data_IF_029266398783
#
_entry.id   IF_029266398783
#
_cell.length_a   1.000
_cell.length_b   1.000
_cell.length_c   1.000
_cell.angle_alpha   90.00
_cell.angle_beta   90.00
_cell.angle_gamma   90.00
#
_symmetry.space_group_name_H-M   'P 1'
#
loop_
_entity.id
_entity.type
_entity.pdbx_description
1 polymer ?
#
# COMPACT_ATOMS: atom_id res chain seq x y z
N UNK A 1 1.77 33.72 -20.50
CA UNK A 1 2.51 32.54 -21.29
C UNK A 1 2.11 32.93 -22.95
N UNK A 2 3.24 33.11 -23.29
CA UNK A 2 2.54 33.30 -24.98
C UNK A 2 2.47 32.40 -25.48
N UNK A 3 0.97 32.01 -25.90
CA UNK A 3 0.90 30.74 -26.94
C UNK A 3 1.44 31.24 -28.38
N UNK A 4 2.25 29.63 -28.41
CA UNK A 4 3.21 29.79 -29.09
C UNK A 4 2.31 29.41 -30.36
N UNK A 5 2.07 29.91 -31.60
CA UNK A 5 1.13 30.05 -32.66
C UNK A 5 1.81 29.53 -33.36
N UNK A 6 1.90 28.19 -33.37
CA UNK A 6 2.62 27.41 -34.83
C UNK A 6 2.02 27.35 -36.05
N UNK A 7 1.15 27.96 -36.46
CA UNK A 7 0.71 28.80 -37.90
C UNK A 7 1.71 29.31 -38.18
N UNK A 8 2.14 30.29 -37.37
CA UNK A 8 2.84 31.66 -38.25
C UNK A 8 4.34 31.01 -38.20
N UNK A 9 4.75 29.70 -38.06
CA UNK A 9 5.65 28.78 -38.12
C UNK A 9 6.18 28.23 -39.97
N UNK A 10 6.06 29.40 -40.60
CA UNK A 10 6.75 28.85 -42.02
C UNK A 10 7.46 28.13 -42.11
N UNK A 11 7.65 27.13 -42.63
CA UNK A 11 8.33 25.76 -43.27
C UNK A 11 9.29 26.22 -43.80
N UNK A 12 10.63 26.09 -43.66
CA UNK A 12 11.81 26.36 -44.68
C UNK A 12 12.30 25.34 -44.94
N UNK A 13 12.04 24.60 -44.68
CA UNK A 13 12.21 22.85 -45.45
C UNK A 13 11.08 22.01 -45.45
N UNK A 14 11.34 21.05 -46.19
CA UNK A 14 10.79 19.80 -45.77
C UNK A 14 10.65 19.38 -44.45
N UNK A 15 9.28 19.12 -43.74
CA UNK A 15 9.51 18.69 -42.22
C UNK A 15 9.53 17.19 -42.36
N UNK A 16 10.30 16.24 -41.97
CA UNK A 16 10.40 15.21 -41.64
C UNK A 16 10.69 14.70 -40.78
N UNK A 17 9.64 13.46 -40.05
CA UNK A 17 9.54 12.96 -38.82
C UNK A 17 10.33 11.69 -38.65
N UNK A 18 10.96 11.31 -39.78
CA UNK A 18 12.62 10.60 -39.95
C UNK A 18 13.37 11.44 -38.77
N UNK A 19 13.22 12.59 -38.44
CA UNK A 19 14.54 13.84 -37.65
C UNK A 19 14.45 13.45 -36.79
N UNK A 20 13.90 13.22 -35.78
CA UNK A 20 13.67 12.58 -34.63
C UNK A 20 14.46 10.88 -34.61
N UNK A 21 14.15 10.27 -35.61
CA UNK A 21 14.92 8.56 -35.96
C UNK A 21 15.93 8.61 -35.91
N UNK A 22 16.79 9.60 -36.37
CA UNK A 22 17.95 9.86 -37.39
C UNK A 22 18.92 10.61 -36.54
N UNK A 23 18.63 11.79 -35.92
CA UNK A 23 19.40 12.60 -34.79
C UNK A 23 19.14 12.76 -33.53
N UNK A 24 18.12 12.11 -33.26
CA UNK A 24 17.68 11.75 -31.84
C UNK A 24 17.83 10.93 -30.89
N UNK A 25 16.82 10.07 -31.52
CA UNK A 25 16.84 8.36 -30.99
C UNK A 25 18.32 7.44 -31.03
N UNK A 26 19.52 7.87 -31.80
CA UNK A 26 20.45 6.59 -31.78
C UNK A 26 21.10 7.13 -30.93
N UNK A 27 21.68 6.16 -29.97
CA UNK A 27 22.31 6.38 -28.92
C UNK A 27 24.11 6.74 -29.51
N UNK A 28 24.27 6.80 -30.31
CA UNK A 28 25.93 7.16 -30.86
C UNK A 28 25.77 8.93 -31.29
N UNK A 29 24.35 8.97 -31.28
CA UNK A 29 24.21 10.58 -31.22
C UNK A 29 24.32 11.09 -29.65
N UNK A 30 24.36 10.17 -28.48
CA UNK A 30 24.51 10.91 -26.69
C UNK A 30 24.12 12.07 -26.83
N UNK A 31 22.75 12.16 -27.36
CA UNK A 31 21.99 13.31 -27.13
C UNK A 31 20.90 12.77 -26.13
N UNK A 32 20.16 11.40 -25.92
CA UNK A 32 19.58 11.06 -25.34
C UNK A 32 20.12 11.31 -23.52
N UNK A 33 21.42 11.59 -23.19
CA UNK A 33 22.20 11.71 -21.86
C UNK A 33 21.43 13.26 -21.79
N UNK A 34 21.96 14.07 -22.75
CA UNK A 34 21.66 15.69 -22.39
C UNK A 34 20.59 16.00 -21.67
N UNK A 35 18.92 15.78 -21.79
CA UNK A 35 18.25 15.71 -21.53
C UNK A 35 17.97 16.07 -19.89
N UNK A 36 17.48 16.76 -19.37
CA UNK A 36 17.30 17.03 -17.77
C UNK A 36 16.29 15.74 -17.17
N UNK A 37 16.84 15.31 -16.13
CA UNK A 37 16.23 14.34 -15.14
C UNK A 37 16.05 15.70 -13.95
N UNK A 38 14.29 15.08 -13.64
CA UNK A 38 13.70 15.19 -12.31
C UNK A 38 14.64 14.09 -11.38
N UNK A 39 15.23 14.60 -9.93
CA UNK A 39 15.52 13.70 -9.01
C UNK A 39 15.04 13.73 -7.88
N UNK A 40 14.96 12.98 -6.78
CA UNK A 40 14.31 12.48 -5.35
C UNK A 40 15.11 13.35 -4.69
N UNK A 41 14.70 13.62 -3.18
CA UNK A 41 15.40 13.81 -1.88
C UNK A 41 16.77 12.58 -2.12
N UNK A 42 16.88 11.56 -2.34
CA UNK A 42 18.01 10.83 -2.62
C UNK A 42 19.44 10.93 -3.35
N UNK A 43 18.72 12.21 -4.47
CA UNK A 43 19.61 12.34 -5.34
C UNK A 43 19.37 11.23 -6.58
N UNK A 44 18.13 10.57 -6.62
CA UNK A 44 18.33 9.35 -7.41
C UNK A 44 17.10 10.24 -8.84
N UNK A 45 17.41 9.41 -10.04
CA UNK A 45 16.81 10.31 -11.03
C UNK A 45 15.07 9.66 -10.89
N UNK A 46 14.12 10.17 -11.19
CA UNK A 46 12.40 9.98 -11.54
C UNK A 46 12.36 10.05 -12.78
N UNK A 47 10.75 9.12 -12.80
CA UNK A 47 10.10 9.60 -14.04
C UNK A 47 9.23 11.20 -13.36
N UNK A 48 9.53 12.18 -13.93
CA UNK A 48 8.57 13.63 -13.91
C UNK A 48 7.18 13.24 -14.26
N UNK A 49 6.55 11.86 -14.88
CA UNK A 49 5.06 11.60 -15.10
C UNK A 49 4.44 11.02 -13.94
N UNK A 50 5.46 9.70 -13.36
CA UNK A 50 4.56 8.68 -12.43
C UNK A 50 5.46 8.81 -11.11
N UNK A 51 6.19 9.75 -10.53
CA UNK A 51 7.54 9.97 -10.24
C UNK A 51 8.01 8.60 -9.69
N UNK A 52 8.15 7.83 -10.19
CA UNK A 52 8.75 6.19 -10.35
C UNK A 52 10.40 6.25 -10.28
N UNK A 53 11.32 5.81 -9.57
CA UNK A 53 12.65 5.98 -9.97
C UNK A 53 12.98 5.04 -11.42
N UNK A 54 13.94 5.95 -11.66
CA UNK A 54 14.44 5.32 -13.44
C UNK A 54 15.00 4.24 -13.33
N UNK A 55 14.45 3.10 -13.56
CA UNK A 55 14.95 1.56 -13.85
C UNK A 55 15.50 1.86 -15.27
N UNK A 56 15.36 0.48 -16.08
CA UNK A 56 16.68 0.26 -17.46
C UNK A 56 16.00 0.72 -18.09
N UNK A 57 14.63 1.17 -18.47
CA UNK A 57 13.39 1.20 -19.59
C UNK A 57 13.20 2.98 -19.35
N UNK A 58 14.34 3.50 -19.56
CA UNK A 58 14.14 5.04 -19.76
C UNK A 58 14.12 5.84 -21.37
N UNK A 59 13.23 6.26 -21.77
CA UNK A 59 12.52 6.86 -23.06
C UNK A 59 12.61 8.20 -23.27
N UNK A 60 12.47 9.03 -24.06
CA UNK A 60 11.81 10.33 -24.39
C UNK A 60 10.12 10.59 -25.03
N UNK A 61 9.24 11.05 -24.44
CA UNK A 61 7.81 11.29 -24.12
C UNK A 61 7.98 12.57 -25.23
N UNK A 62 7.14 12.91 -26.02
CA UNK A 62 6.54 13.91 -26.88
C UNK A 62 5.62 14.38 -25.80
N UNK A 63 5.27 15.88 -25.78
CA UNK A 63 4.10 16.52 -25.32
C UNK A 63 3.32 17.00 -26.15
N UNK A 64 3.73 17.75 -27.27
CA UNK A 64 2.98 17.35 -28.64
C UNK A 64 3.26 16.37 -29.22
N UNK A 65 2.31 15.38 -29.57
CA UNK A 65 2.89 14.35 -30.99
C UNK A 65 3.90 14.67 -32.23
N UNK A 66 4.62 13.68 -32.72
CA UNK A 66 5.55 13.95 -33.67
C UNK A 66 4.43 13.66 -35.15
N UNK A 67 3.65 12.76 -34.95
CA UNK A 67 3.11 12.33 -35.81
C UNK A 67 2.79 13.26 -37.49
N UNK A 68 3.47 13.04 -38.35
CA UNK A 68 2.74 13.80 -39.51
C UNK A 68 1.11 13.49 -40.07
N UNK A 69 0.94 12.41 -39.62
CA UNK A 69 -0.98 11.95 -40.23
C UNK A 69 -1.50 13.17 -39.84
N UNK A 70 -2.43 12.64 -40.99
CA UNK A 70 -3.72 13.81 -40.28
C UNK A 70 -5.27 13.01 -40.58
N UNK A 71 -6.07 13.49 -39.90
CA UNK A 71 -7.82 12.80 -39.75
C UNK A 71 -8.51 13.79 -39.77
N UNK A 72 -9.72 13.61 -40.52
CA UNK A 72 -10.70 14.58 -41.04
C UNK A 72 -9.89 16.08 -40.92
N UNK A 73 -9.07 15.98 -41.80
CA UNK A 73 -8.63 17.65 -42.05
C UNK A 73 -7.50 17.93 -40.79
N UNK A 74 -7.10 17.44 -39.60
CA UNK A 74 -6.40 17.98 -38.33
C UNK A 74 -5.37 17.05 -38.03
N UNK A 75 -4.61 17.87 -38.34
CA UNK A 75 -3.16 17.24 -37.64
C UNK A 75 -3.07 16.71 -36.29
N UNK A 76 -2.60 15.53 -36.55
CA UNK A 76 -2.39 14.42 -35.08
C UNK A 76 -0.89 14.67 -34.29
N UNK A 77 -0.23 15.58 -35.31
CA UNK A 77 0.99 16.39 -34.67
C UNK A 77 1.73 16.97 -35.62
N UNK A 78 2.66 17.63 -34.54
CA UNK A 78 3.83 18.46 -35.18
C UNK A 78 5.16 18.35 -35.22
N UNK A 79 5.54 17.94 -36.34
CA UNK A 79 6.80 17.08 -36.09
C UNK A 79 8.13 18.59 -36.04
N UNK A 80 7.45 19.37 -36.28
CA UNK A 80 8.23 20.53 -36.38
C UNK A 80 8.93 20.81 -35.03
N UNK A 81 8.14 20.18 -34.05
CA UNK A 81 8.47 19.88 -32.49
C UNK A 81 9.33 18.89 -32.20
N UNK A 82 9.31 18.18 -32.86
CA UNK A 82 9.65 16.19 -32.61
C UNK A 82 10.95 16.63 -32.14
N UNK A 83 12.01 17.29 -31.90
CA UNK A 83 13.57 17.50 -31.56
C UNK A 83 14.20 18.65 -30.84
N UNK A 84 12.58 19.42 -30.72
CA UNK A 84 12.97 20.69 -29.35
C UNK A 84 12.86 19.81 -27.87
N UNK A 85 14.05 20.84 -27.23
CA UNK A 85 13.74 20.02 -25.90
C UNK A 85 12.42 20.46 -25.10
N UNK A 86 12.06 21.14 -25.38
CA UNK A 86 10.77 22.23 -24.56
C UNK A 86 9.75 21.10 -24.85
N UNK A 87 9.80 20.08 -26.11
CA UNK A 87 8.85 19.41 -26.48
C UNK A 87 9.16 17.85 -26.04
N UNK A 88 9.90 17.85 -25.21
CA UNK A 88 10.85 16.22 -24.66
C UNK A 88 10.81 16.21 -23.68
N UNK A 89 10.41 15.00 -22.90
CA UNK A 89 9.82 14.72 -21.34
C UNK A 89 10.87 13.46 -21.30
N UNK A 90 12.00 13.78 -20.05
CA UNK A 90 12.58 11.84 -19.97
C UNK A 90 11.25 11.46 -19.29
N UNK A 91 11.21 10.23 -19.26
CA UNK A 91 9.98 9.17 -18.52
C UNK A 91 10.34 7.70 -19.00
N UNK A 92 9.69 6.81 -17.91
CA UNK A 92 9.80 5.60 -17.62
C UNK A 92 9.09 4.82 -18.94
N UNK A 93 9.19 3.40 -19.76
CA UNK A 93 8.84 2.86 -20.70
C UNK A 93 6.80 2.64 -20.05
N UNK A 94 6.66 2.69 -18.87
CA UNK A 94 5.62 2.34 -18.91
C UNK A 94 4.76 3.83 -18.84
N UNK A 95 5.11 4.88 -18.53
CA UNK A 95 4.46 5.92 -19.45
C UNK A 95 4.53 6.50 -20.47
N UNK A 96 5.68 6.25 -21.44
CA UNK A 96 5.47 6.30 -22.98
C UNK A 96 4.65 5.57 -23.42
N UNK A 97 3.36 6.06 -23.78
CA UNK A 97 2.31 5.00 -24.41
C UNK A 97 2.11 5.66 -25.78
N UNK A 98 1.35 4.77 -26.46
CA UNK A 98 0.67 4.94 -28.01
C UNK A 98 -0.67 5.51 -27.45
N UNK A 99 -1.26 6.24 -26.21
CA UNK A 99 -2.23 6.57 -26.15
C UNK A 99 -2.27 8.18 -26.46
N UNK A 100 -1.31 8.90 -25.81
CA UNK A 100 -0.83 10.38 -26.35
C UNK A 100 0.12 10.14 -28.00
N UNK A 101 -0.98 10.04 -28.64
CA UNK A 101 -0.49 9.82 -30.13
C UNK A 101 -0.95 10.70 -31.04
N UNK A 102 -1.83 11.52 -30.84
CA UNK A 102 -2.82 12.88 -31.50
C UNK A 102 -2.68 14.09 -30.25
N UNK A 103 -2.43 14.91 -31.10
CA UNK A 103 -2.51 16.69 -30.56
C UNK A 103 -3.91 16.86 -30.24
N UNK A 104 -4.14 17.49 -28.82
CA UNK A 104 -5.46 17.76 -28.62
C UNK A 104 -5.73 19.16 -29.08
N UNK A 105 -7.35 18.90 -29.30
CA UNK A 105 -7.75 20.34 -30.34
C UNK A 105 -8.80 21.33 -29.34
N UNK A 106 -8.64 21.03 -28.16
CA UNK A 106 -9.78 21.39 -26.90
C UNK A 106 -8.65 21.82 -25.87
N UNK A 107 -9.30 23.00 -25.07
CA UNK A 107 -8.10 23.65 -23.85
C UNK A 107 -8.40 22.23 -22.97
N UNK A 108 -9.42 21.61 -23.13
CA UNK A 108 -9.53 20.51 -22.16
C UNK A 108 -9.18 19.54 -21.86
N UNK A 109 -8.91 18.97 -23.15
CA UNK A 109 -7.74 18.03 -23.55
C UNK A 109 -6.54 18.43 -23.97
N UNK A 110 -5.72 19.48 -23.94
CA UNK A 110 -4.43 19.89 -23.74
C UNK A 110 -4.00 18.88 -22.75
N UNK A 111 -2.75 18.75 -23.10
CA UNK A 111 -1.89 17.74 -22.29
C UNK A 111 -0.91 18.68 -21.33
N UNK A 112 -0.63 18.05 -20.09
CA UNK A 112 0.03 18.41 -19.02
C UNK A 112 1.85 18.80 -19.40
N UNK A 113 2.10 19.63 -19.70
CA UNK A 113 3.66 19.40 -19.58
C UNK A 113 4.40 19.29 -18.28
N UNK A 114 4.76 18.53 -17.62
CA UNK A 114 5.91 18.45 -16.45
C UNK A 114 6.93 18.86 -15.82
N UNK A 115 7.24 19.70 -16.79
CA UNK A 115 8.79 20.51 -16.74
C UNK A 115 7.94 22.04 -16.82
N UNK A 116 6.84 22.74 -16.99
CA UNK A 116 6.75 23.84 -16.85
C UNK A 116 4.76 24.02 -15.96
N UNK A 117 4.22 22.80 -16.03
CA UNK A 117 3.09 23.02 -15.65
C UNK A 117 2.91 22.10 -14.21
N UNK A 118 2.10 22.03 -12.91
CA UNK A 118 2.32 21.74 -11.76
C UNK A 118 0.81 21.68 -11.56
N UNK A 119 0.46 20.16 -10.64
CA UNK A 119 -0.98 20.02 -10.21
C UNK A 119 -0.78 19.17 -8.88
N UNK A 120 -0.88 19.37 -7.61
CA UNK A 120 -1.15 18.68 -6.52
C UNK A 120 -2.19 17.16 -6.82
N UNK A 121 -1.22 15.98 -7.06
CA UNK A 121 -1.98 14.52 -7.56
C UNK A 121 -3.06 14.04 -5.89
N UNK A 122 -2.41 14.41 -5.15
CA UNK A 122 -3.02 14.16 -3.31
C UNK A 122 -4.54 14.96 -3.69
N UNK A 123 -4.67 16.07 -4.18
CA UNK A 123 -5.91 16.09 -4.23
C UNK A 123 -6.86 15.62 -4.88
N UNK A 124 -6.26 14.92 -5.89
CA UNK A 124 -7.30 13.71 -6.83
C UNK A 124 -7.46 12.40 -6.44
N UNK A 125 -6.68 11.86 -5.74
CA UNK A 125 -6.82 10.59 -5.04
C UNK A 125 -7.39 10.04 -3.58
N UNK A 126 -7.93 8.54 -3.35
CA UNK A 126 -7.74 8.31 -2.34
C UNK A 126 -7.56 6.51 -2.71
N UNK A 127 -7.26 6.31 -1.50
CA UNK A 127 -6.73 4.54 -0.93
C UNK A 127 -8.36 4.32 -0.42
N UNK A 128 -8.21 3.32 -1.29
CA UNK A 128 -10.20 2.26 -1.14
C UNK A 128 -9.29 1.23 -0.72
N UNK A 129 -10.48 0.15 0.00
CA UNK A 129 -9.91 -1.26 -0.80
C UNK A 129 -11.27 -2.13 -1.08
N UNK A 130 -10.75 -2.86 -1.97
CA UNK A 130 -11.61 -4.12 -3.03
C UNK A 130 -11.69 -4.60 -1.46
N UNK A 131 -13.34 -4.79 -1.65
CA UNK A 131 -14.18 -5.92 -0.32
C UNK A 131 -14.98 -6.73 -0.96
N UNK A 132 -14.95 -7.40 -1.99
CA UNK A 132 -15.56 -8.50 -3.02
C UNK A 132 -15.06 -9.96 -2.13
N UNK A 133 -15.36 -9.80 -0.91
CA UNK A 133 -15.30 -11.28 -0.64
C UNK A 133 -14.49 -12.16 -0.31
N UNK A 134 -13.73 -12.24 -1.89
CA UNK A 134 -12.84 -12.94 -1.81
C UNK A 134 -11.23 -12.37 -2.05
N UNK A 135 -11.14 -11.02 -1.79
CA UNK A 135 -9.94 -10.31 -1.97
C UNK A 135 -10.07 -8.91 -1.23
N UNK A 136 -8.97 -9.18 -0.29
CA UNK A 136 -9.02 -7.61 0.66
C UNK A 136 -7.36 -7.10 0.24
N UNK A 137 -7.33 -6.11 -0.85
CA UNK A 137 -6.36 -5.37 -1.28
C UNK A 137 -6.46 -4.00 -1.59
N UNK A 138 -5.87 -2.80 -1.32
CA UNK A 138 -5.90 -1.56 -1.35
C UNK A 138 -6.02 -1.15 -2.96
N UNK A 139 -7.14 -0.10 -3.97
CA UNK A 139 -6.45 0.52 -4.67
C UNK A 139 -6.59 1.88 -4.32
N UNK A 140 -5.93 2.38 -5.69
CA UNK A 140 -6.45 3.90 -5.90
C UNK A 140 -7.22 4.51 -6.49
N UNK A 141 -8.48 5.44 -6.18
CA UNK A 141 -9.28 5.82 -6.73
C UNK A 141 -9.14 7.15 -7.44
N UNK A 142 -8.90 7.67 -8.47
CA UNK A 142 -9.18 9.23 -8.92
C UNK A 142 -10.53 9.71 -8.99
N UNK A 143 -10.75 11.07 -8.40
CA UNK A 143 -11.73 11.49 -8.09
C UNK A 143 -11.29 13.12 -8.96
N UNK A 144 -12.95 13.63 -9.92
CA UNK A 144 -12.55 14.48 -10.85
C UNK A 144 -13.93 15.61 -10.52
N UNK A 145 -13.55 17.03 -10.59
CA UNK A 145 -14.60 17.66 -10.92
C UNK A 145 -14.82 18.51 -12.15
N UNK A 146 -16.39 18.62 -12.70
CA UNK A 146 -16.55 18.93 -13.52
C UNK A 146 -15.57 20.50 -14.13
N UNK A 147 -14.55 20.73 -14.24
CA UNK A 147 -13.76 21.81 -14.82
C UNK A 147 -12.64 21.27 -15.86
N UNK A 148 -12.41 22.43 -16.43
CA UNK A 148 -11.36 22.28 -17.90
C UNK A 148 -10.15 21.83 -17.05
N UNK A 149 -9.57 21.79 -16.02
CA UNK A 149 -8.57 21.57 -15.74
C UNK A 149 -8.15 20.47 -15.05
N UNK A 150 -9.38 19.65 -14.38
CA UNK A 150 -9.52 18.05 -14.02
C UNK A 150 -9.52 17.14 -15.26
N UNK A 151 -10.69 17.97 -16.26
CA UNK A 151 -10.29 17.45 -17.43
C UNK A 151 -9.25 16.85 -17.91
N UNK A 152 -8.29 17.86 -17.49
CA UNK A 152 -6.68 17.92 -18.49
C UNK A 152 -5.79 16.94 -17.80
N UNK A 153 -5.87 16.79 -16.04
CA UNK A 153 -5.58 15.78 -15.36
C UNK A 153 -6.05 14.40 -15.60
N UNK A 154 -7.70 14.20 -15.77
CA UNK A 154 -7.99 12.89 -16.12
C UNK A 154 -7.27 12.02 -17.52
N UNK A 155 -7.21 13.49 -18.40
CA UNK A 155 -6.40 12.82 -19.45
C UNK A 155 -4.54 12.35 -19.41
N UNK A 156 -4.16 13.01 -19.07
CA UNK A 156 -2.67 13.31 -18.22
C UNK A 156 -3.01 11.60 -17.46
N UNK A 157 -3.38 11.59 -16.62
CA UNK A 157 -3.71 10.28 -16.08
C UNK A 157 -4.13 8.77 -16.58
N UNK A 158 -5.29 9.06 -17.85
CA UNK A 158 -5.17 7.94 -18.54
C UNK A 158 -4.54 7.87 -19.73
N UNK A 159 -3.43 9.37 -20.06
CA UNK A 159 -2.82 8.99 -21.33
C UNK A 159 -1.20 8.20 -20.90
N UNK A 160 -0.67 8.30 -19.66
CA UNK A 160 0.22 7.97 -19.42
C UNK A 160 0.01 6.33 -17.96
N UNK A 161 -1.04 6.00 -17.92
CA UNK A 161 -1.11 4.48 -17.20
C UNK A 161 -0.81 5.18 -16.09
N UNK A 162 -1.50 6.25 -15.15
CA UNK A 162 -0.80 7.02 -13.87
C UNK A 162 -1.60 5.63 -12.48
N UNK A 163 -3.01 5.70 -13.39
CA UNK A 163 -3.92 4.79 -12.07
C UNK A 163 -3.44 3.37 -12.39
N UNK A 164 -3.33 2.80 -13.00
CA UNK A 164 -2.40 1.36 -13.11
C UNK A 164 -1.28 1.03 -12.70
N UNK A 165 0.05 2.21 -12.59
CA UNK A 165 1.21 2.53 -12.32
C UNK A 165 0.70 2.59 -10.55
N UNK A 166 0.36 3.76 -9.89
CA UNK A 166 -0.33 3.69 -8.63
C UNK A 166 -0.72 2.36 -7.70
N UNK A 167 -2.04 1.59 -8.33
CA UNK A 167 -2.22 0.62 -7.84
C UNK A 167 -1.24 -0.10 -8.30
N UNK A 168 -0.34 -0.61 -8.84
CA UNK A 168 0.73 -1.67 -8.46
C UNK A 168 1.48 -1.81 -7.41
N UNK A 169 1.85 -0.30 -7.35
CA UNK A 169 2.76 0.13 -6.46
C UNK A 169 1.67 -0.11 -5.05
N UNK A 170 0.88 0.74 -4.90
CA UNK A 170 0.43 0.38 -3.59
C UNK A 170 -0.33 -0.77 -3.22
N UNK A 171 -0.29 -2.30 -4.36
CA UNK A 171 -0.79 -3.58 -3.67
C UNK A 171 1.02 -4.05 -3.18
N UNK A 172 2.36 -3.51 -4.40
CA UNK A 172 3.91 -4.07 -3.77
C UNK A 172 3.88 -3.52 -2.02
N UNK A 173 3.28 -2.42 -1.50
CA UNK A 173 3.73 -1.89 -0.58
C UNK A 173 2.79 -2.56 0.56
N UNK A 174 1.53 -3.29 0.14
CA UNK A 174 0.62 -3.97 0.82
C UNK A 174 1.15 -5.30 1.08
N UNK A 175 1.45 -5.39 0.30
CA UNK A 175 2.36 -7.20 0.29
C UNK A 175 3.68 -7.04 0.98
N UNK A 176 4.15 -6.07 1.05
CA UNK A 176 5.26 -5.77 2.06
C UNK A 176 4.72 -5.98 3.63
N UNK A 177 3.48 -5.02 4.22
CA UNK A 177 3.42 -4.91 4.92
C UNK A 177 2.72 -5.89 5.65
N UNK A 178 1.75 -6.58 4.60
CA UNK A 178 0.94 -8.23 5.04
C UNK A 178 2.63 -9.32 5.51
N UNK A 179 3.48 -9.23 4.70
CA UNK A 179 5.02 -9.99 5.42
C UNK A 179 5.40 -9.64 6.38
N UNK A 180 5.73 -8.58 6.49
CA UNK A 180 5.86 -8.03 7.73
C UNK A 180 5.04 -8.77 9.03
N UNK A 181 3.60 -8.21 8.92
CA UNK A 181 2.45 -8.80 9.94
C UNK A 181 2.58 -10.55 9.72
N UNK A 182 2.92 -10.92 8.82
CA UNK A 182 3.21 -12.53 8.92
C UNK A 182 4.32 -13.34 9.54
N UNK A 183 5.03 -12.45 9.72
CA UNK A 183 6.40 -12.59 10.34
C UNK A 183 5.60 -13.21 12.42
N UNK A 184 4.73 -12.38 12.41
CA UNK A 184 4.15 -12.80 13.51
C UNK A 184 3.00 -14.33 13.52
N UNK A 185 3.83 -15.12 14.44
CA UNK A 185 3.24 -16.83 14.06
C UNK A 185 1.57 -16.77 14.77
N UNK A 186 1.46 -16.15 15.43
CA UNK A 186 -0.04 -15.70 16.12
C UNK A 186 -0.88 -14.95 14.98
N UNK A 187 -2.23 -15.24 15.03
CA UNK A 187 -3.62 -14.61 14.33
C UNK A 187 -3.27 -13.24 15.35
N UNK A 188 -3.37 -12.35 14.81
CA UNK A 188 -2.92 -10.65 15.00
C UNK A 188 -4.49 -10.66 16.14
N UNK A 189 -4.54 -9.99 17.22
CA UNK A 189 -5.91 -9.52 18.17
C UNK A 189 -6.31 -8.25 17.24
N UNK A 190 -7.42 -7.74 17.52
CA UNK A 190 -7.72 -5.96 17.39
C UNK A 190 -6.77 -5.25 17.93
N UNK A 191 -6.07 -5.41 19.62
CA UNK A 191 -5.30 -4.81 20.21
C UNK A 191 -3.78 -4.82 19.69
N UNK A 192 -3.98 -6.06 19.23
CA UNK A 192 -1.98 -5.83 19.03
C UNK A 192 -1.93 -5.78 17.34
N UNK A 193 -2.66 -6.37 16.44
CA UNK A 193 -3.00 -5.95 15.08
C UNK A 193 -3.11 -3.87 14.90
N UNK A 194 -3.69 -3.71 15.80
CA UNK A 194 -4.08 -1.86 15.87
C UNK A 194 -2.50 -1.37 16.53
N UNK A 195 -1.88 -1.91 17.52
CA UNK A 195 -0.63 -1.62 17.83
C UNK A 195 0.34 -1.35 16.35
N UNK A 196 0.59 -2.79 16.02
CA UNK A 196 1.17 -2.80 14.93
C UNK A 196 1.15 -1.53 13.68
N UNK A 197 -0.16 -1.53 12.89
CA UNK A 197 -0.96 -1.00 12.42
C UNK A 197 0.05 0.58 12.69
N UNK A 198 -0.41 0.97 13.76
CA UNK A 198 0.06 2.28 14.73
C UNK A 198 1.41 2.88 14.47
N UNK A 199 1.97 1.74 14.97
CA UNK A 199 3.77 1.76 14.50
C UNK A 199 4.39 2.05 13.30
N UNK A 200 3.42 0.94 12.21
CA UNK A 200 3.68 1.30 10.99
C UNK A 200 3.17 2.47 10.69
N UNK A 201 2.49 3.05 10.42
CA UNK A 201 1.63 4.90 10.54
C UNK A 201 2.71 5.84 10.82
N UNK A 202 3.34 5.57 12.32
CA UNK A 202 4.13 6.43 12.71
C UNK A 202 5.21 6.52 11.94
N UNK A 203 6.13 5.02 11.78
CA UNK A 203 7.00 4.91 10.53
C UNK A 203 7.01 5.52 9.26
N UNK A 204 5.70 4.98 8.23
CA UNK A 204 5.53 5.48 7.11
C UNK A 204 5.50 6.77 7.35
N UNK A 205 4.82 7.92 8.22
CA UNK A 205 4.63 9.15 8.09
C UNK A 205 5.98 9.88 8.36
N UNK A 206 6.37 9.16 9.26
CA UNK A 206 7.79 10.08 9.60
C UNK A 206 9.04 10.41 7.89
N UNK A 207 8.89 8.71 7.31
CA UNK A 207 9.32 8.94 6.56
C UNK A 207 9.22 9.31 5.00
N UNK A 208 7.58 9.53 5.01
CA UNK A 208 7.05 10.10 3.38
C UNK A 208 7.51 11.68 3.65
N UNK A 209 7.14 12.19 5.48
CA UNK A 209 7.65 13.95 5.12
C UNK A 209 9.38 13.71 4.72
N UNK A 210 9.95 13.11 5.45
CA UNK A 210 11.62 13.32 5.14
C UNK A 210 11.66 13.07 3.16
N UNK A 211 10.68 12.36 3.28
CA UNK A 211 10.72 11.94 1.51
C UNK A 211 10.15 13.40 0.85
N UNK A 212 9.92 14.00 0.90
CA UNK A 212 9.09 15.49 0.17
C UNK A 212 10.12 15.61 -0.55
N UNK A 213 9.86 16.22 -1.93
CA UNK A 213 10.26 16.83 -2.83
C UNK A 213 10.01 18.82 -2.79
N UNK A 214 10.43 19.78 -2.41
CA UNK A 214 9.74 20.80 -1.69
C UNK A 214 8.81 20.53 -0.70
N UNK A 215 7.61 20.99 -0.74
CA UNK A 215 6.97 20.95 0.54
C UNK A 215 5.92 19.50 0.09
N UNK A 216 6.05 19.20 -1.10
CA UNK A 216 5.06 18.15 -1.80
C UNK A 216 5.12 16.84 -1.36
N UNK A 217 4.65 15.46 -1.69
CA UNK A 217 4.67 14.21 -1.02
C UNK A 217 5.86 14.00 -2.28
N UNK A 218 6.38 12.91 -2.31
CA UNK A 218 6.61 11.85 -3.09
C UNK A 218 6.20 10.82 -3.40
N UNK A 219 5.17 10.48 -4.41
CA UNK A 219 4.31 9.37 -4.78
C UNK A 219 4.88 7.89 -4.90
N UNK A 220 5.84 7.63 -3.93
CA UNK A 220 6.73 6.05 -3.98
C UNK A 220 6.09 5.28 -2.79
N UNK A 221 7.19 4.29 -2.62
CA UNK A 221 6.76 3.11 -1.20
C UNK A 221 6.39 3.90 0.17
N UNK A 222 7.05 4.70 0.87
CA UNK A 222 6.34 5.19 2.32
C UNK A 222 5.28 5.77 2.16
N UNK A 223 5.14 6.90 1.13
CA UNK A 223 3.90 7.88 1.04
C UNK A 223 2.89 6.77 0.65
N UNK A 224 2.71 5.28 -0.11
CA UNK A 224 1.24 4.20 -0.36
C UNK A 224 1.01 3.83 1.08
N UNK A 225 2.70 3.48 2.07
CA UNK A 225 2.23 2.58 3.12
C UNK A 225 1.45 3.62 3.96
N UNK A 226 2.10 4.61 4.29
CA UNK A 226 1.40 6.05 4.76
C UNK A 226 -0.07 5.62 4.28
N UNK A 227 -0.37 6.07 3.36
CA UNK A 227 -2.02 5.82 3.30
C UNK A 227 -2.68 4.65 3.38
N UNK A 228 -2.08 3.68 3.52
CA UNK A 228 -2.62 2.16 3.13
C UNK A 228 -2.86 1.84 4.99
N UNK A 229 -1.95 2.53 5.68
CA UNK A 229 -1.95 2.31 7.19
C UNK A 229 -3.13 3.38 7.89
N UNK A 230 -3.06 4.71 7.31
CA UNK A 230 -3.88 5.88 7.57
C UNK A 230 -5.17 5.14 7.26
N UNK A 231 -5.65 4.94 6.20
CA UNK A 231 -6.91 3.86 6.09
C UNK A 231 -7.22 2.78 7.19
N UNK A 232 -6.48 1.64 7.64
CA UNK A 232 -6.21 0.49 7.97
C UNK A 232 -6.71 1.12 9.34
N UNK A 233 -6.23 2.05 9.91
CA UNK A 233 -5.97 2.71 11.56
C UNK A 233 -7.54 3.27 11.54
N UNK A 234 -7.98 3.47 10.54
CA UNK A 234 -9.25 4.41 10.84
C UNK A 234 -10.64 3.14 10.90
N UNK A 235 -9.76 2.00 9.99
CA UNK A 235 -11.20 1.09 9.62
C UNK A 235 -11.10 -0.04 11.07
N UNK A 236 -10.03 -0.26 11.21
CA UNK A 236 -9.62 -1.38 12.46
C UNK A 236 -10.25 -0.51 13.62
N UNK A 237 -10.58 0.83 13.97
CA UNK A 237 -11.20 0.55 15.02
C UNK A 237 -12.89 0.70 15.02
N UNK A 238 -13.38 0.69 13.79
CA UNK A 238 -14.99 0.78 13.50
C UNK A 238 -15.44 -0.36 13.10
N UNK A 239 -14.87 -1.41 12.13
CA UNK A 239 -15.61 -2.41 11.68
C UNK A 239 -14.56 -3.81 11.99
N UNK A 240 -15.16 -4.50 12.70
CA UNK A 240 -13.89 -6.12 12.82
C UNK A 240 -14.43 -6.77 11.52
N UNK A 241 -14.68 -6.62 11.00
CA UNK A 241 -15.17 -7.36 9.37
C UNK A 241 -12.97 -7.25 8.54
N UNK A 242 -12.48 -6.13 8.81
CA UNK A 242 -11.57 -5.39 8.76
C UNK A 242 -10.16 -6.55 9.15
N UNK A 243 -10.44 -6.80 10.56
CA UNK A 243 -9.69 -7.52 11.28
C UNK A 243 -9.37 -8.91 10.72
N UNK A 244 -10.43 -9.58 10.20
CA UNK A 244 -10.72 -10.51 10.15
C UNK A 244 -10.05 -10.81 8.68
N UNK A 245 -10.13 -9.96 7.92
CA UNK A 245 -10.04 -10.42 6.50
C UNK A 245 -8.71 -9.56 6.47
N UNK A 246 -7.76 -9.05 7.37
CA UNK A 246 -6.66 -8.91 6.84
C UNK A 246 -5.97 -9.94 7.86
N UNK A 247 -6.26 -10.59 8.64
CA UNK A 247 -5.67 -12.19 9.29
C UNK A 247 -5.81 -13.19 7.98
N UNK A 248 -6.91 -13.01 7.65
CA UNK A 248 -6.98 -14.19 6.64
C UNK A 248 -6.03 -14.07 5.53
N UNK A 249 -5.33 -12.55 5.20
CA UNK A 249 -4.61 -12.08 4.42
C UNK A 249 -2.95 -12.46 4.73
N UNK A 250 -2.76 -11.83 5.50
CA UNK A 250 -1.45 -12.17 6.39
C UNK A 250 -1.60 -14.18 6.61
N UNK A 251 -3.15 -14.51 6.80
CA UNK A 251 -2.38 -16.45 7.16
C UNK A 251 -2.13 -16.72 6.09
N UNK A 252 -2.64 -16.44 4.84
CA UNK A 252 -1.80 -16.89 3.41
C UNK A 252 -0.25 -17.09 3.05
N UNK A 253 -0.15 -16.00 3.82
CA UNK A 253 1.81 -15.69 3.34
C UNK A 253 2.75 -16.36 4.73
N UNK A 254 2.17 -16.53 5.54
CA UNK A 254 2.43 -17.14 6.69
C UNK A 254 2.87 -18.62 6.24
N UNK A 255 4.44 -19.31 6.80
CA UNK A 255 5.14 -20.45 6.09
C UNK A 255 4.02 -21.50 6.95
N UNK A 256 4.20 -22.82 6.17
CA UNK A 256 3.56 -23.72 7.19
C UNK A 256 3.69 -24.37 8.43
N UNK A 257 5.06 -24.28 9.03
CA UNK A 257 5.36 -24.45 10.01
C UNK A 257 4.64 -23.12 11.50
N UNK A 258 4.30 -21.94 10.58
CA UNK A 258 4.21 -20.94 11.38
C UNK A 258 2.51 -20.87 11.90
N UNK A 259 1.76 -21.60 10.13
CA UNK A 259 0.36 -21.46 10.41
C UNK A 259 -0.25 -22.23 11.42
N UNK A 260 -0.77 -22.06 12.56
CA UNK A 260 -1.85 -23.11 13.20
C UNK A 260 -3.57 -23.04 12.69
N UNK A 261 -3.59 -23.94 12.16
CA UNK A 261 -4.94 -24.06 11.61
C UNK A 261 -6.11 -24.19 13.00
N UNK A 262 -6.84 -23.23 13.39
CA UNK A 262 -7.25 -23.34 14.87
C UNK A 262 -8.97 -23.91 13.90
N UNK A 263 -9.74 -24.94 14.55
CA UNK A 263 -10.41 -25.60 14.40
C UNK A 263 -11.47 -24.44 14.99
N UNK A 264 -11.60 -23.75 15.65
CA UNK A 264 -12.11 -22.32 16.31
C UNK A 264 -11.86 -21.66 15.59
N UNK A 265 -12.44 -20.47 14.76
CA UNK A 265 -12.11 -19.40 13.74
C UNK A 265 -11.72 -18.18 14.76
N UNK A 266 -12.65 -18.44 15.58
CA UNK A 266 -12.57 -17.04 16.62
C UNK A 266 -11.45 -17.31 18.26
N UNK A 267 -10.96 -18.67 18.19
CA UNK A 267 -10.15 -19.17 19.04
C UNK A 267 -9.53 -18.05 20.15
N UNK A 268 -8.53 -16.89 19.31
CA UNK A 268 -7.74 -15.86 20.11
C UNK A 268 -8.74 -15.11 20.38
N UNK A 269 -9.64 -14.37 20.14
CA UNK A 269 -10.97 -13.66 20.25
C UNK A 269 -11.58 -13.93 21.43
N UNK A 270 -11.91 -14.89 21.40
CA UNK A 270 -12.64 -15.78 22.67
C UNK A 270 -11.34 -15.85 23.94
N UNK A 271 -10.11 -16.24 23.56
CA UNK A 271 -9.11 -16.25 24.57
C UNK A 271 -9.12 -14.75 25.11
N UNK A 272 -9.04 -13.69 24.28
CA UNK A 272 -8.84 -12.76 24.99
C UNK A 272 -9.91 -12.24 25.87
N UNK A 273 -11.62 -12.33 25.44
CA UNK A 273 -12.64 -12.11 25.80
C UNK A 273 -12.39 -12.72 27.51
N UNK A 274 -11.76 -13.85 27.86
CA UNK A 274 -11.84 -14.19 28.95
C UNK A 274 -12.05 -13.28 30.15
N UNK A 275 -12.63 -13.37 31.21
CA UNK A 275 -12.50 -12.04 32.31
C UNK A 275 -12.70 -12.59 33.56
N UNK A 276 -13.25 -14.02 33.87
CA UNK A 276 -13.49 -14.53 34.98
C UNK A 276 -13.32 -16.14 35.18
N UNK A 277 -13.17 -16.43 35.92
CA UNK A 277 -13.00 -18.18 36.13
C UNK A 277 -13.74 -19.04 35.44
N UNK A 278 -14.99 -18.84 35.61
CA UNK A 278 -16.19 -19.22 34.66
C UNK A 278 -15.94 -19.22 32.85
N UNK A 279 -15.52 -17.68 32.32
CA UNK A 279 -15.31 -17.51 31.25
C UNK A 279 -13.87 -18.83 30.77
N UNK A 280 -12.87 -18.82 31.86
CA UNK A 280 -12.05 -19.31 31.30
C UNK A 280 -12.47 -21.00 31.57
N UNK A 281 -12.94 -21.58 32.26
CA UNK A 281 -13.64 -22.85 32.81
C UNK A 281 -14.45 -23.34 31.23
N UNK A 282 -14.85 -22.15 30.49
CA UNK A 282 -15.94 -22.55 29.24
C UNK A 282 -14.90 -22.48 28.11
N UNK A 283 -14.09 -21.51 28.39
CA UNK A 283 -13.57 -21.77 27.20
C UNK A 283 -12.22 -22.69 26.80
N UNK A 284 -11.29 -23.26 28.38
CA UNK A 284 -10.71 -24.72 27.83
C UNK A 284 -10.97 -25.88 27.62
N UNK A 285 -12.72 -25.77 27.83
CA UNK A 285 -13.27 -27.14 27.55
C UNK A 285 -13.77 -27.16 26.09
N UNK A 286 -14.44 -25.56 25.57
CA UNK A 286 -14.64 -25.57 24.54
C UNK A 286 -13.48 -25.61 23.37
N UNK A 287 -12.29 -25.15 23.57
CA UNK A 287 -10.93 -25.18 22.83
C UNK A 287 -9.98 -25.98 23.19
N UNK A 288 -10.02 -26.87 23.49
CA UNK A 288 -8.84 -27.92 24.15
C UNK A 288 -7.87 -28.16 22.89
N UNK A 289 -8.66 -28.86 21.75
CA UNK A 289 -7.50 -29.09 21.16
C UNK A 289 -6.74 -28.04 20.01
N UNK A 290 -7.36 -26.74 19.98
CA UNK A 290 -6.83 -25.78 19.39
C UNK A 290 -6.25 -24.65 20.41
N UNK A 291 -6.14 -24.83 21.79
CA UNK A 291 -5.40 -24.48 22.90
C UNK A 291 -4.46 -25.18 23.20
N UNK A 292 -4.19 -26.87 22.61
CA UNK A 292 -3.03 -27.22 22.63
C UNK A 292 -1.94 -26.73 21.76
N UNK A 293 -2.57 -26.87 20.57
CA UNK A 293 -1.88 -26.36 19.23
C UNK A 293 -1.60 -24.85 19.14
N UNK A 294 -1.86 -23.88 19.88
CA UNK A 294 -1.63 -22.84 20.43
C UNK A 294 -0.76 -23.11 21.49
N UNK A 295 -0.68 -23.78 22.39
CA UNK A 295 0.71 -24.10 23.37
C UNK A 295 1.79 -24.44 23.21
N UNK A 296 1.56 -25.31 22.19
CA UNK A 296 2.67 -25.72 21.41
C UNK A 296 3.45 -25.22 21.06
N UNK A 297 3.00 -23.92 20.01
CA UNK A 297 3.96 -22.99 19.14
C UNK A 297 3.97 -21.73 19.49
N UNK A 298 3.61 -21.29 21.07
CA UNK A 298 4.16 -19.87 21.49
C UNK A 298 5.59 -21.24 22.96
N UNK A 299 4.95 -22.36 23.25
CA UNK A 299 6.41 -23.06 23.77
C UNK A 299 7.66 -22.64 22.95
N UNK A 300 7.66 -22.84 21.78
CA UNK A 300 8.76 -23.02 20.88
C UNK A 300 9.48 -21.89 20.48
N UNK A 301 8.78 -20.41 21.17
CA UNK A 301 8.90 -19.08 21.23
C UNK A 301 9.60 -18.82 22.51
N UNK A 302 9.09 -19.09 23.31
CA UNK A 302 9.61 -19.02 24.87
C UNK A 302 8.66 -17.87 25.53
N UNK A 303 7.56 -17.94 24.94
CA UNK A 303 6.49 -17.83 25.51
C UNK A 303 5.33 -18.45 26.47
N UNK A 304 5.17 -17.76 27.33
CA UNK A 304 4.14 -18.25 28.06
C UNK A 304 2.93 -18.04 27.51
N UNK A 305 1.83 -19.15 28.13
CA UNK A 305 -0.03 -18.56 28.26
C UNK A 305 -0.37 -17.59 28.85
N UNK A 306 -1.48 -16.67 28.06
CA UNK A 306 -1.72 -15.51 28.50
C UNK A 306 -2.84 -15.02 28.36
N UNK A 307 -3.49 -14.79 29.74
CA UNK A 307 -4.82 -14.77 28.76
C UNK A 307 -5.38 -13.07 29.42
N UNK A 308 -5.65 -11.90 28.78
CA UNK A 308 -5.18 -10.76 29.26
C UNK A 308 -5.65 -10.15 29.98
N UNK A 309 -7.19 -10.24 29.78
CA UNK A 309 -8.40 -9.68 30.63
C UNK A 309 -8.82 -10.51 32.01
N UNK A 310 -8.20 -11.94 32.20
CA UNK A 310 -8.21 -12.81 33.14
C UNK A 310 -8.14 -12.44 34.25
N UNK A 311 -9.19 -11.94 35.54
CA UNK A 311 -9.39 -11.31 36.41
C UNK A 311 -9.42 -9.82 36.23
N UNK A 312 -9.10 -9.25 35.25
CA UNK A 312 -8.82 -7.76 35.60
C UNK A 312 -9.52 -6.77 36.21
N UNK A 313 -11.33 -7.15 36.73
CA UNK A 313 -11.88 -6.32 37.55
C UNK A 313 -11.82 -6.42 38.92
N UNK A 314 -10.96 -7.47 39.36
CA UNK A 314 -10.54 -7.81 40.72
C UNK A 314 -9.90 -6.76 41.67
N UNK A 315 -10.41 -6.90 42.74
CA UNK A 315 -9.25 -6.02 44.22
C UNK A 315 -7.87 -6.21 44.20
N UNK A 316 -7.40 -5.27 44.77
CA UNK A 316 -5.66 -4.88 45.11
C UNK A 316 -5.00 -5.91 43.78
N UNK A 317 -3.94 -4.77 42.92
CA UNK A 317 -3.32 -4.82 41.60
C UNK A 317 -1.97 -6.69 42.08
N UNK A 318 -1.67 -6.07 42.73
CA UNK A 318 -0.60 -7.45 43.47
C UNK A 318 -0.96 -8.48 43.55
N UNK A 319 -2.69 -8.88 44.13
CA UNK A 319 -3.23 -10.28 44.20
C UNK A 319 -3.76 -10.70 43.08
N UNK A 320 -4.31 -9.88 42.12
CA UNK A 320 -4.64 -10.43 40.97
C UNK A 320 -3.95 -10.66 39.79
N UNK A 321 -2.52 -10.43 40.00
CA UNK A 321 -1.21 -10.41 39.33
C UNK A 321 -0.92 -12.25 39.71
N UNK A 322 -0.97 -12.31 41.30
CA UNK A 322 -0.70 -14.00 41.26
C UNK A 322 -1.56 -15.13 41.21
N UNK A 323 -2.58 -14.60 41.44
CA UNK A 323 -4.01 -15.60 40.61
C UNK A 323 -3.89 -15.68 39.57
N UNK A 324 -3.69 -15.35 39.00
CA UNK A 324 -3.60 -14.78 37.29
C UNK A 324 -2.54 -16.04 36.86
N UNK A 325 -1.14 -15.34 36.96
CA UNK A 325 -0.10 -16.29 37.08
C UNK A 325 -0.46 -17.91 37.29
N UNK A 326 -0.60 -18.21 38.57
CA UNK A 326 -0.84 -19.69 39.03
C UNK A 326 -1.98 -20.05 38.33
N UNK A 327 -3.37 -19.65 37.88
CA UNK A 327 -4.02 -19.82 37.04
C UNK A 327 -3.24 -20.58 35.62
N UNK A 328 -2.90 -19.58 34.79
CA UNK A 328 -1.94 -19.67 33.79
C UNK A 328 -1.40 -21.02 33.75
N UNK A 329 -0.26 -21.10 35.13
CA UNK A 329 0.29 -22.22 35.02
C UNK A 329 -0.10 -23.73 35.28
N UNK A 330 -1.48 -23.67 36.00
CA UNK A 330 -2.67 -24.78 35.97
C UNK A 330 -2.59 -25.12 34.66
N UNK A 331 -3.21 -24.14 33.96
CA UNK A 331 -3.88 -24.38 32.48
C UNK A 331 -2.63 -25.25 31.69
N UNK A 332 -1.71 -24.45 31.74
CA UNK A 332 -0.27 -25.32 31.25
C UNK A 332 -0.20 -26.54 31.84
N UNK A 333 -0.08 -27.29 32.87
CA UNK A 333 -0.09 -27.83 33.54
C UNK A 333 -1.06 -29.55 33.14
N UNK A 334 -1.95 -28.96 32.84
CA UNK A 334 -3.43 -29.73 32.47
C UNK A 334 -2.90 -30.60 30.60
N UNK A 335 -2.13 -28.84 29.88
CA UNK A 335 -2.20 -28.80 28.69
C UNK A 335 -0.74 -29.98 28.54
N UNK A 336 0.22 -29.95 29.41
CA UNK A 336 1.69 -30.69 29.38
C UNK A 336 0.95 -32.07 30.05
N UNK A 337 0.06 -32.43 31.17
CA UNK A 337 -0.20 -33.81 31.49
C UNK A 337 -1.20 -34.41 30.92
N UNK A 338 -1.56 -33.97 29.72
CA UNK A 338 -2.64 -34.60 29.26
C UNK A 338 -4.13 -34.42 30.04
N UNK A 339 -4.04 -34.22 31.25
CA UNK A 339 -5.31 -33.87 31.93
C UNK A 339 -6.82 -33.21 31.47
N UNK A 340 -7.83 -34.04 31.76
CA UNK A 340 -8.93 -33.50 30.98
C UNK A 340 -9.54 -32.41 32.10
N UNK A 341 -10.14 -31.52 31.12
CA UNK A 341 -10.78 -30.21 31.50
C UNK A 341 -12.20 -30.20 32.05
N UNK A 342 -12.72 -31.24 32.65
CA UNK A 342 -14.19 -31.58 33.06
C UNK A 342 -14.20 -30.88 34.34
N UNK A 343 -12.50 -31.11 35.29
CA UNK A 343 -12.86 -31.09 37.04
C UNK A 343 -12.26 -29.63 36.85
N UNK A 344 -11.41 -29.11 35.59
CA UNK A 344 -10.79 -27.88 35.65
C UNK A 344 -11.31 -26.81 37.09
N UNK A 345 -12.41 -26.09 36.89
CA UNK A 345 -12.75 -25.20 37.70
C UNK A 345 -12.83 -25.64 39.38
N UNK A 346 -13.48 -26.65 39.58
CA UNK A 346 -13.24 -27.26 40.96
C UNK A 346 -11.40 -27.35 41.77
N UNK A 347 -10.80 -28.02 40.49
CA UNK A 347 -9.46 -28.36 41.06
C UNK A 347 -8.69 -26.68 41.02
N UNK A 348 -9.14 -25.81 40.32
CA UNK A 348 -8.39 -24.11 40.39
C UNK A 348 -9.05 -24.03 41.83
N UNK A 349 -10.05 -23.70 42.25
CA UNK A 349 -11.01 -23.38 43.60
C UNK A 349 -10.34 -24.22 44.32
N UNK A 350 -9.77 -25.04 44.42
CA UNK A 350 -9.31 -26.17 45.71
C UNK A 350 -7.80 -25.35 46.04
N UNK A 351 -7.10 -24.22 44.87
CA UNK A 351 -6.05 -24.66 45.10
C UNK A 351 -5.77 -22.68 45.12
N UNK A 352 -6.92 -22.25 44.71
CA UNK A 352 -6.78 -20.56 45.11
C UNK A 352 -7.68 -19.95 46.26
N UNK A 353 -8.35 -20.89 47.08
CA UNK A 353 -8.44 -21.06 48.81
C UNK A 353 -7.40 -21.48 49.41
N UNK A 354 -6.51 -22.00 49.39
CA UNK A 354 -5.03 -22.23 50.28
C UNK A 354 -4.51 -20.71 49.73
#
# INVERSE_FOLDING_TARGET
MYELDVDLIQSQCDIDSKWYGTYVRPSSKGLFQKFAVVKNTYNQAICPICEGVFSTKVTLEHIMPKSEKEENDQKLGEPRLAILPINLVKCCGECNTSKHSKRSVTKEESEINPYFEEFDIEDYIEVNFNDTGEIFQPNIKFYYQDNPMDKRIQNFITNYNIEKTYNHRIKLEFQKILTILANNPITLTKSILKSYIEHLLDTYSKNSEFEKIGDEYWFDQNYFGFLICEHLNRKIENDISVIYKLNKEINKRRQPFQYIAFSNQEFQNDMNEVQTMKDLEMFVKNNKEDLILYYQQIKKQGLSIDFPKLFKEDEDRDDRLRKKCLIEEIVKYYIESGKSFEHFGEDCASIIAI
#
